data_IF_684751522334
#
_entry.id   IF_684751522334
#
_cell.length_a   1.000
_cell.length_b   1.000
_cell.length_c   1.000
_cell.angle_alpha   90.00
_cell.angle_beta   90.00
_cell.angle_gamma   90.00
#
_symmetry.space_group_name_H-M   'P 1'
#
loop_
_entity.id
_entity.type
_entity.pdbx_description
1 polymer ?
#
# COMPACT_ATOMS: atom_id res chain seq x y z
N UNK A 1 -1.93 9.63 -9.51
CA UNK A 1 -2.09 9.95 -8.05
C UNK A 1 -1.63 8.69 -7.23
N UNK A 2 -1.04 8.74 -6.27
CA UNK A 2 -0.71 7.55 -5.31
C UNK A 2 -0.22 8.51 -3.52
N UNK A 3 -0.77 7.16 -2.97
CA UNK A 3 -0.43 7.48 -1.41
C UNK A 3 -1.33 7.11 -0.53
N UNK A 4 -1.15 6.74 0.35
CA UNK A 4 -2.17 6.17 1.83
C UNK A 4 -2.58 7.01 2.45
N UNK A 5 -3.47 6.49 3.81
CA UNK A 5 -3.79 6.82 4.73
C UNK A 5 -4.98 8.13 4.39
N UNK A 6 -4.67 9.49 5.13
CA UNK A 6 -5.52 10.47 4.89
C UNK A 6 -5.92 11.23 3.77
N UNK A 7 -4.80 10.63 2.34
CA UNK A 7 -4.76 10.82 1.09
C UNK A 7 -6.00 9.78 0.45
N UNK A 8 -6.29 8.85 1.16
CA UNK A 8 -7.98 8.44 0.58
C UNK A 8 -8.95 9.16 -0.10
N UNK A 9 -8.95 10.35 0.99
CA UNK A 9 -9.77 11.35 0.52
C UNK A 9 -9.73 11.92 -0.74
N UNK A 10 -8.32 11.66 -1.16
CA UNK A 10 -8.17 12.90 -2.16
C UNK A 10 -7.78 11.89 -3.27
N UNK A 11 -7.22 10.43 -3.26
CA UNK A 11 -7.34 9.73 -4.35
C UNK A 11 -9.15 9.05 -5.18
N UNK A 12 -9.88 8.89 -3.67
CA UNK A 12 -11.17 8.36 -4.21
C UNK A 12 -11.68 9.83 -4.69
N UNK A 13 -11.84 10.70 -3.92
CA UNK A 13 -12.36 11.94 -5.13
C UNK A 13 -11.26 12.75 -6.59
N UNK A 14 -10.20 12.12 -6.95
CA UNK A 14 -9.82 12.64 -7.99
C UNK A 14 -10.29 11.25 -9.15
N UNK A 15 -10.41 9.95 -8.40
CA UNK A 15 -10.84 8.47 -9.31
C UNK A 15 -12.08 8.47 -9.33
N UNK A 16 -13.68 9.60 -8.41
CA UNK A 16 -14.89 9.55 -8.71
C UNK A 16 -15.05 10.95 -9.65
N UNK A 17 -14.06 11.58 -9.80
CA UNK A 17 -14.42 13.14 -10.82
C UNK A 17 -14.23 12.49 -12.01
N UNK A 18 -12.96 11.49 -12.22
CA UNK A 18 -12.42 11.69 -13.15
C UNK A 18 -12.02 10.26 -14.14
N UNK A 19 -12.77 9.50 -13.51
CA UNK A 19 -12.51 7.78 -13.93
C UNK A 19 -10.93 7.74 -13.91
N UNK A 20 -9.91 8.11 -13.84
CA UNK A 20 -8.77 7.81 -13.99
C UNK A 20 -7.94 7.22 -12.40
N UNK A 21 -7.57 5.83 -12.75
CA UNK A 21 -6.82 5.05 -11.76
C UNK A 21 -6.46 5.80 -11.12
N UNK A 22 -6.27 5.94 -9.49
CA UNK A 22 -5.23 5.82 -8.95
C UNK A 22 -4.79 4.61 -7.77
N UNK A 23 -3.44 5.26 -7.15
CA UNK A 23 -3.01 3.99 -6.40
C UNK A 23 -2.55 4.15 -5.09
N UNK A 24 -3.01 3.15 -4.20
CA UNK A 24 -3.15 3.25 -2.77
C UNK A 24 -1.80 2.24 -2.46
N UNK A 25 -0.68 3.07 -2.02
CA UNK A 25 1.06 2.90 -2.02
C UNK A 25 2.05 3.84 -1.73
N UNK A 26 2.89 3.85 -1.84
CA UNK A 26 3.87 4.83 -0.69
C UNK A 26 3.75 5.96 -1.34
N UNK A 27 4.20 6.82 0.20
CA UNK A 27 3.88 8.37 0.14
C UNK A 27 5.43 8.12 0.82
N UNK A 28 6.36 9.20 0.55
CA UNK A 28 7.53 9.94 0.28
C UNK A 28 8.18 9.68 1.67
N UNK A 29 7.95 10.31 2.79
CA UNK A 29 8.37 10.00 3.87
C UNK A 29 8.06 8.74 4.83
N UNK A 30 6.91 8.27 4.87
CA UNK A 30 6.94 7.12 5.56
C UNK A 30 6.86 5.71 5.09
N UNK A 31 7.14 5.98 3.44
CA UNK A 31 7.51 4.68 2.92
C UNK A 31 9.12 4.66 2.60
N UNK A 32 9.47 5.64 1.86
CA UNK A 32 10.60 5.40 1.23
C UNK A 32 11.92 6.51 1.85
N UNK A 33 11.30 6.42 3.43
CA UNK A 33 12.12 7.09 4.36
C UNK A 33 12.46 5.62 5.35
N UNK A 34 11.66 4.56 4.91
CA UNK A 34 11.98 3.84 5.78
C UNK A 34 13.82 2.75 5.62
N UNK A 35 14.40 2.72 6.85
CA UNK A 35 15.44 1.75 6.13
C UNK A 35 15.15 0.41 5.71
N UNK A 36 16.61 0.16 5.21
CA UNK A 36 16.93 -1.78 4.91
C UNK A 36 16.72 -2.24 6.17
N UNK A 37 15.86 -3.21 5.69
CA UNK A 37 15.27 -4.59 4.29
C UNK A 37 14.03 -3.70 4.23
N UNK A 38 13.44 -3.39 4.71
CA UNK A 38 11.85 -2.87 4.77
C UNK A 38 11.64 -2.29 3.08
N UNK A 39 12.40 -1.04 2.73
CA UNK A 39 12.36 0.02 1.71
C UNK A 39 12.36 -0.48 0.60
N UNK A 40 13.34 -1.79 0.62
CA UNK A 40 13.47 -2.55 -0.87
C UNK A 40 12.52 -3.01 -1.30
N UNK A 41 11.26 -3.45 -0.40
CA UNK A 41 10.49 -4.50 -0.65
C UNK A 41 9.06 -3.15 -1.56
N UNK A 42 9.12 -2.07 -0.89
CA UNK A 42 8.64 -1.22 -0.61
C UNK A 42 9.18 -0.39 -2.40
N UNK A 43 9.97 -0.34 -2.53
CA UNK A 43 10.38 0.15 -3.83
C UNK A 43 10.60 -0.87 -5.05
N UNK A 44 10.46 -2.24 -4.65
CA UNK A 44 10.46 -3.25 -5.64
C UNK A 44 8.93 -2.99 -6.41
N UNK A 45 8.09 -3.10 -5.36
CA UNK A 45 6.43 -3.25 -6.05
C UNK A 45 6.04 -2.18 -6.43
N UNK A 46 6.36 -0.65 -6.08
CA UNK A 46 6.43 0.28 -6.83
C UNK A 46 6.62 0.57 -7.77
N UNK A 47 8.28 0.12 -8.08
CA UNK A 47 8.92 -0.08 -9.66
C UNK A 47 7.72 -0.56 -11.02
N UNK A 48 7.77 -2.06 -9.83
CA UNK A 48 6.89 -3.31 -10.85
C UNK A 48 5.87 -2.85 -11.04
N UNK A 49 4.56 -1.99 -10.38
CA UNK A 49 3.52 -1.75 -10.91
C UNK A 49 3.28 -0.54 -11.77
N UNK A 50 4.40 0.76 -11.64
CA UNK A 50 4.39 1.83 -11.89
C UNK A 50 5.73 2.13 -13.13
N UNK A 51 6.37 1.38 -13.05
CA UNK A 51 7.82 1.27 -13.84
C UNK A 51 8.16 0.35 -15.49
N UNK A 52 7.59 -0.96 -14.56
CA UNK A 52 7.78 -2.44 -15.78
C UNK A 52 7.04 -2.56 -16.22
N UNK A 53 6.84 -3.25 -17.34
CA UNK A 53 5.97 -3.86 -18.37
C UNK A 53 5.51 -5.22 -17.08
N UNK A 54 4.17 -4.69 -17.33
CA UNK A 54 3.57 -6.17 -16.93
C UNK A 54 2.25 -6.88 -18.03
N UNK A 55 2.30 -8.19 -17.41
CA UNK A 55 1.59 -9.32 -18.39
C UNK A 55 0.28 -9.02 -17.28
N UNK A 56 -0.69 -9.28 -17.82
CA UNK A 56 -2.13 -9.10 -17.00
C UNK A 56 -2.59 -10.54 -17.46
N UNK A 57 -2.97 -11.86 -16.66
CA UNK A 57 -3.41 -11.12 -14.94
C UNK A 57 -2.27 -10.52 -13.98
N UNK A 58 -2.08 -9.54 -13.48
CA UNK A 58 -0.86 -9.38 -12.49
C UNK A 58 -1.00 -9.99 -11.12
N UNK A 59 -0.48 -10.97 -10.77
CA UNK A 59 -0.12 -11.56 -9.46
C UNK A 59 0.91 -10.93 -8.39
N UNK A 60 -0.30 -10.32 -7.29
CA UNK A 60 1.01 -9.63 -6.41
C UNK A 60 1.85 -10.57 -5.61
N UNK A 61 2.49 -10.66 -5.30
CA UNK A 61 3.77 -11.27 -4.53
C UNK A 61 3.04 -10.74 -3.07
N UNK A 62 3.50 -11.96 -2.34
CA UNK A 62 3.81 -11.54 -0.35
C UNK A 62 4.74 -11.90 -0.15
N UNK A 63 4.83 -10.72 0.35
CA UNK A 63 6.70 -10.08 1.02
C UNK A 63 6.86 -11.22 1.92
N UNK A 64 8.22 -11.74 2.02
CA UNK A 64 8.09 -12.73 3.22
C UNK A 64 8.56 -12.64 4.61
N UNK A 65 8.40 -11.10 4.90
CA UNK A 65 7.81 -10.74 6.04
C UNK A 65 7.63 -9.14 6.34
N UNK A 66 7.04 -9.00 7.61
CA UNK A 66 6.55 -7.60 7.79
C UNK A 66 7.15 -7.00 9.04
N UNK A 67 7.41 -5.76 9.21
CA UNK A 67 7.02 -5.45 10.81
C UNK A 67 6.27 -4.34 10.94
N UNK A 68 5.72 -3.82 12.08
CA UNK A 68 5.28 -2.61 12.77
C UNK A 68 5.49 -2.02 13.82
N UNK A 69 6.99 -2.41 14.37
CA UNK A 69 7.28 -1.89 15.27
C UNK A 69 7.91 -0.28 15.18
N UNK A 70 7.50 0.18 16.61
CA UNK A 70 7.39 1.76 16.55
C UNK A 70 8.84 2.05 17.38
N UNK A 71 10.12 1.91 16.46
CA UNK A 71 11.24 2.33 17.00
C UNK A 71 11.58 3.61 16.36
N UNK A 72 12.54 4.41 17.07
CA UNK A 72 13.07 6.01 16.46
C UNK A 72 12.94 5.83 14.91
N UNK A 73 11.91 6.91 14.44
CA UNK A 73 11.64 7.06 13.00
C UNK A 73 13.00 8.12 12.08
N UNK A 74 13.60 8.96 12.60
CA UNK A 74 14.33 9.91 12.12
C UNK A 74 15.95 8.84 12.16
N UNK A 75 16.39 8.07 12.98
CA UNK A 75 17.53 7.64 13.54
C UNK A 75 17.27 5.36 13.57
N UNK A 76 18.31 5.52 12.80
CA UNK A 76 18.49 4.03 12.71
C UNK A 76 19.07 3.39 13.82
N UNK A 77 18.44 2.71 14.97
CA UNK A 77 19.34 2.38 16.52
C UNK A 77 19.54 1.01 16.55
N UNK A 78 18.73 0.41 15.77
CA UNK A 78 18.95 -1.23 15.51
C UNK A 78 17.46 -1.40 13.74
N UNK A 79 17.90 -3.17 13.91
CA UNK A 79 17.25 -3.44 12.62
C UNK A 79 15.82 -3.80 13.51
N UNK A 80 15.11 -3.32 12.69
CA UNK A 80 13.31 -4.06 12.71
C UNK A 80 13.69 -5.38 12.88
N UNK A 81 12.60 -6.09 13.98
CA UNK A 81 12.37 -7.60 13.41
C UNK A 81 11.19 -7.91 12.29
N UNK A 82 12.15 -8.90 11.93
CA UNK A 82 11.38 -9.51 10.77
C UNK A 82 10.70 -10.60 11.18
N UNK A 83 8.78 -9.95 10.89
CA UNK A 83 8.21 -11.18 11.39
C UNK A 83 7.97 -11.88 9.72
N UNK A 84 7.62 -13.69 9.96
CA UNK A 84 7.13 -14.19 8.85
C UNK A 84 5.85 -13.79 8.68
N UNK A 85 5.78 -13.41 6.85
CA UNK A 85 4.44 -12.98 6.73
C UNK A 85 3.62 -14.09 6.13
N UNK A 86 2.04 -13.87 6.37
CA UNK A 86 1.14 -15.09 5.70
C UNK A 86 -0.36 -14.23 5.77
N UNK A 87 -0.89 -14.60 5.22
CA UNK A 87 -2.07 -13.95 4.95
C UNK A 87 -3.47 -14.87 4.82
N UNK A 88 -4.09 -14.45 5.95
CA UNK A 88 -5.54 -15.51 6.29
C UNK A 88 -6.86 -15.15 5.37
N UNK A 89 -7.04 -16.06 4.66
CA UNK A 89 -8.34 -15.96 3.78
C UNK A 89 -9.24 -16.58 4.94
N UNK A 90 -10.11 -14.92 5.61
CA UNK A 90 -10.99 -15.09 6.50
C UNK A 90 -12.25 -15.94 6.62
N UNK A 91 -12.27 -15.83 5.31
CA UNK A 91 -14.04 -16.08 4.87
C UNK A 91 -13.42 -16.84 2.98
N UNK A 92 -13.65 -18.09 3.16
CA UNK A 92 -12.75 -19.23 1.89
C UNK A 92 -13.68 -18.55 0.63
N UNK A 93 -13.26 -18.68 -0.27
CA UNK A 93 -14.27 -18.33 -2.08
C UNK A 93 -13.03 -17.65 -2.52
N UNK A 94 -14.14 -17.21 -3.77
CA UNK A 94 -13.38 -16.61 -4.82
C UNK A 94 -14.10 -15.32 -4.91
N UNK A 95 -13.56 -14.19 -5.60
CA UNK A 95 -14.56 -13.05 -6.16
C UNK A 95 -13.82 -12.12 -7.02
N UNK A 96 -14.36 -11.82 -8.14
CA UNK A 96 -13.47 -10.93 -8.99
C UNK A 96 -14.63 -9.79 -9.44
N UNK A 97 -13.76 -8.58 -9.23
CA UNK A 97 -14.49 -7.28 -9.42
C UNK A 97 -13.67 -6.09 -9.57
N UNK A 98 -14.06 -5.06 -9.56
CA UNK A 98 -13.43 -3.38 -9.58
C UNK A 98 -13.27 -3.46 -7.72
N UNK A 99 -11.86 -3.30 -7.56
CA UNK A 99 -11.45 -2.96 -6.30
C UNK A 99 -11.76 -1.21 -5.70
N UNK A 100 -12.48 -0.88 -5.21
CA UNK A 100 -12.73 0.24 -4.32
C UNK A 100 -12.42 0.41 -2.76
N UNK A 101 -11.31 0.83 -2.35
CA UNK A 101 -11.19 1.40 -0.88
C UNK A 101 -9.96 1.82 -0.77
N UNK A 102 -9.40 2.36 0.45
CA UNK A 102 -8.42 2.80 1.17
C UNK A 102 -8.40 2.68 2.83
N UNK A 103 -8.57 3.87 3.03
CA UNK A 103 -8.37 3.79 4.35
C UNK A 103 -9.70 4.35 4.64
N UNK A 104 -10.18 3.02 5.69
CA UNK A 104 -11.67 2.98 6.09
C UNK A 104 -11.61 4.17 6.60
N UNK A 105 -10.99 4.86 7.73
CA UNK A 105 -11.58 5.99 9.10
C UNK A 105 -11.59 7.47 7.72
N UNK A 106 -10.49 7.54 7.00
CA UNK A 106 -10.51 8.62 6.04
C UNK A 106 -11.51 8.60 5.20
N UNK A 107 -12.02 7.60 4.69
CA UNK A 107 -13.34 7.30 4.09
C UNK A 107 -14.54 7.94 4.20
N UNK A 108 -14.78 7.74 5.93
CA UNK A 108 -15.92 8.25 6.40
C UNK A 108 -15.76 10.06 6.59
N UNK A 109 -14.98 10.74 6.13
CA UNK A 109 -14.67 11.98 6.20
C UNK A 109 -15.35 12.37 5.20
N UNK A 110 -15.42 12.08 3.84
CA UNK A 110 -15.98 12.19 2.56
C UNK A 110 -16.96 10.83 1.72
N UNK A 111 -17.76 10.22 3.03
CA UNK A 111 -19.05 9.39 2.91
C UNK A 111 -20.30 10.25 2.34
N UNK A 112 -20.77 9.73 1.72
CA UNK A 112 -22.06 10.81 1.20
C UNK A 112 -21.93 12.09 0.27
N UNK A 113 -20.83 12.37 -0.01
CA UNK A 113 -20.15 14.09 -0.40
C UNK A 113 -20.13 13.40 -1.71
#
# INVERSE_FOLDING_TARGET
MIGYSDATAILLAAYGKTGLPVFYGPALVPSFGEFEPFVDYTYQSFEDILMSQQTIPYQIEKPPFWTDERINWEEKTRDKKQRPNDWLCVIEGQAEGRLIGGNLNAMYGIWGK
#
